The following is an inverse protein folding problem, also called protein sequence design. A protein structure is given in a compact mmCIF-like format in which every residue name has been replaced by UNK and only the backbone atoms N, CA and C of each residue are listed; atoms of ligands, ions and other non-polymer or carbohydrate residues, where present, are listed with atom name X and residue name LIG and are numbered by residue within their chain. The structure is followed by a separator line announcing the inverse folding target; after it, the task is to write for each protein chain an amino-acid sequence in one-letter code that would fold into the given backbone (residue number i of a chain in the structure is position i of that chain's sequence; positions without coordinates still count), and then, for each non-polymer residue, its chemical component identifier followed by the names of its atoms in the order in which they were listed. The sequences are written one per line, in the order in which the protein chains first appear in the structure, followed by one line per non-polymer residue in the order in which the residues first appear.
data_IF_529192301642
#
_entry.id   IF_529192301642
#
_cell.length_a   1.000
_cell.length_b   1.000
_cell.length_c   1.000
_cell.angle_alpha   90.00
_cell.angle_beta   90.00
_cell.angle_gamma   90.00
#
_symmetry.space_group_name_H-M   'P 1'
#
loop_
_entity.id
_entity.type
_entity.pdbx_description
1 polymer ?
#
# COMPACT_ATOMS: atom_id res chain seq x y z
N UNK A 1 -7.48 -14.09 14.27
CA UNK A 1 -8.44 -13.82 13.53
C UNK A 1 -7.55 -12.84 12.25
N UNK A 2 -7.61 -13.42 11.34
CA UNK A 2 -6.88 -12.77 9.85
C UNK A 2 -8.07 -12.33 9.50
N UNK A 3 -7.93 -10.74 9.46
CA UNK A 3 -9.18 -9.76 8.61
C UNK A 3 -8.89 -9.26 7.73
N UNK A 4 -8.62 -8.32 6.78
CA UNK A 4 -8.60 -8.11 5.94
C UNK A 4 -7.37 -8.04 5.37
N UNK A 5 -6.25 -8.75 5.57
CA UNK A 5 -4.40 -8.59 5.44
C UNK A 5 -4.93 -9.21 3.91
N UNK A 6 -5.56 -9.99 3.43
CA UNK A 6 -5.37 -10.77 2.16
C UNK A 6 -5.86 -9.71 1.17
N UNK A 7 -6.77 -9.55 0.95
CA UNK A 7 -7.57 -7.97 0.17
C UNK A 7 -6.73 -7.04 0.32
N UNK A 8 -6.03 -6.46 1.35
CA UNK A 8 -4.97 -4.76 1.94
C UNK A 8 -3.54 -5.86 0.80
N UNK A 9 -3.19 -6.86 0.70
CA UNK A 9 -2.03 -7.35 0.10
C UNK A 9 -2.14 -7.36 -1.33
N UNK A 10 -3.24 -7.80 -1.90
CA UNK A 10 -3.75 -7.65 -3.10
C UNK A 10 -3.86 -6.08 -3.74
N UNK A 11 -4.51 -5.84 -3.21
CA UNK A 11 -5.00 -4.18 -3.19
C UNK A 11 -3.07 -3.00 -3.62
N UNK A 12 -2.57 -3.54 -2.43
CA UNK A 12 -0.97 -3.09 -2.21
C UNK A 12 -0.12 -3.45 -3.15
N UNK A 13 -0.40 -4.96 -3.64
CA UNK A 13 0.82 -5.18 -4.84
C UNK A 13 0.79 -5.45 -5.87
N UNK A 14 -0.90 -5.66 -6.46
CA UNK A 14 -1.15 -6.23 -7.83
C UNK A 14 -2.34 -4.63 -8.55
N UNK A 15 -3.10 -3.79 -7.45
CA UNK A 15 -3.57 -2.90 -7.77
C UNK A 15 -2.73 -1.44 -7.69
N UNK A 16 -2.33 -0.81 -6.43
CA UNK A 16 -1.49 0.05 -6.41
C UNK A 16 -0.35 0.04 -6.69
N UNK A 17 0.28 -1.28 -6.93
CA UNK A 17 1.73 -1.91 -7.10
C UNK A 17 2.43 -0.71 -6.74
N UNK A 18 2.07 -0.68 -5.29
CA UNK A 18 3.57 0.03 -4.16
C UNK A 18 3.93 -1.00 -3.37
N UNK A 19 3.70 -2.05 -3.45
CA UNK A 19 4.68 -2.91 -2.74
C UNK A 19 4.98 -4.80 -3.26
N UNK A 20 5.56 -5.36 -2.44
CA UNK A 20 6.48 -6.10 -2.59
C UNK A 20 5.52 -7.75 -1.96
N UNK A 21 4.98 -8.85 -2.74
CA UNK A 21 5.08 -9.89 -1.65
C UNK A 21 5.49 -10.27 -1.27
N UNK A 22 6.09 -10.84 -0.08
CA UNK A 22 6.91 -11.72 0.57
C UNK A 22 6.45 -13.30 0.27
N UNK A 23 5.46 -13.63 0.10
CA UNK A 23 4.86 -14.65 0.19
C UNK A 23 3.28 -15.10 -0.35
N UNK A 24 2.60 -16.07 -1.13
CA UNK A 24 1.64 -15.79 -1.67
C UNK A 24 0.82 -16.25 -0.58
N UNK A 25 -0.55 -15.87 -0.19
CA UNK A 25 -1.61 -16.04 1.07
C UNK A 25 -1.89 -17.58 0.74
N UNK A 26 -1.93 -17.94 -0.21
CA UNK A 26 -2.10 -19.68 -0.56
C UNK A 26 -1.44 -20.51 0.60
N UNK A 27 -0.37 -20.11 0.75
CA UNK A 27 1.24 -20.40 1.60
C UNK A 27 0.76 -20.21 2.88
N UNK A 28 -0.45 -19.53 3.80
CA UNK A 28 0.15 -18.46 4.68
C UNK A 28 0.39 -19.33 6.05
N UNK A 29 0.35 -20.64 6.36
CA UNK A 29 0.85 -21.44 7.08
C UNK A 29 2.22 -21.91 7.29
N UNK A 30 3.02 -21.25 6.08
CA UNK A 30 4.10 -21.59 5.85
C UNK A 30 5.35 -20.70 6.55
N UNK A 31 6.16 -21.45 7.13
CA UNK A 31 7.63 -20.58 7.83
C UNK A 31 8.19 -19.94 6.43
N UNK A 32 8.26 -18.85 6.75
CA UNK A 32 9.20 -17.89 5.65
C UNK A 32 10.35 -18.14 6.06
N UNK A 33 11.38 -18.74 5.21
CA UNK A 33 13.07 -18.73 5.55
C UNK A 33 13.66 -17.48 5.68
N UNK A 34 14.87 -17.24 5.91
CA UNK A 34 15.50 -16.06 6.12
C UNK A 34 16.14 -15.67 4.52
N UNK A 35 16.17 -16.66 4.33
CA UNK A 35 16.51 -16.87 2.21
C UNK A 35 15.84 -15.70 1.43
N UNK A 36 14.76 -16.42 1.89
CA UNK A 36 13.34 -15.82 0.59
C UNK A 36 13.30 -14.16 1.35
N UNK A 37 13.45 -13.99 2.60
CA UNK A 37 13.42 -12.53 3.25
C UNK A 37 13.97 -11.89 2.80
N UNK A 38 15.15 -12.20 2.68
CA UNK A 38 16.47 -11.52 1.99
C UNK A 38 16.37 -11.65 0.43
N UNK A 39 16.00 -12.56 -0.03
CA UNK A 39 15.61 -12.16 -1.69
C UNK A 39 14.89 -10.99 -1.98
N UNK A 40 13.57 -11.08 -1.32
CA UNK A 40 12.71 -10.14 -1.16
C UNK A 40 13.07 -8.63 -1.22
N UNK A 41 13.82 -8.76 0.21
CA UNK A 41 13.98 -7.26 0.30
C UNK A 41 15.46 -6.81 -0.59
N UNK A 42 16.23 -8.10 -0.68
CA UNK A 42 17.26 -7.26 -2.17
C UNK A 42 16.82 -6.85 -3.34
N UNK A 43 15.18 -7.75 -3.84
CA UNK A 43 14.59 -7.28 -4.78
C UNK A 43 13.68 -6.00 -5.01
N UNK A 44 13.43 -5.87 -3.78
CA UNK A 44 12.72 -3.99 -3.44
C UNK A 44 13.87 -3.15 -3.41
N UNK A 45 14.79 -3.24 -2.89
CA UNK A 45 15.76 -2.16 -2.64
C UNK A 45 17.16 -2.25 -3.49
N UNK A 46 17.45 -3.41 -4.60
CA UNK A 46 18.42 -3.28 -5.53
C UNK A 46 18.22 -4.03 -6.94
N UNK A 47 17.10 -3.91 -7.30
CA UNK A 47 16.47 -3.98 -8.37
C UNK A 47 15.16 -3.08 -9.42
N UNK A 48 15.44 -3.23 -10.65
CA UNK A 48 14.69 -2.46 -11.45
C UNK A 48 13.19 -2.39 -10.92
N UNK A 49 12.60 -3.53 -10.95
CA UNK A 49 11.37 -3.92 -9.83
C UNK A 49 11.09 -3.09 -9.02
N UNK A 50 12.16 -2.99 -8.13
CA UNK A 50 11.82 -2.44 -6.62
C UNK A 50 12.19 -0.85 -7.21
N UNK A 51 12.98 -0.40 -7.65
CA UNK A 51 12.83 0.87 -8.35
C UNK A 51 11.49 1.72 -8.48
N UNK A 52 10.85 0.95 -9.43
CA UNK A 52 9.72 1.22 -10.03
C UNK A 52 8.33 1.18 -8.84
N UNK A 53 8.97 0.28 -7.81
CA UNK A 53 7.73 0.40 -6.85
C UNK A 53 7.95 1.49 -5.65
N UNK A 54 9.36 2.43 -5.59
CA UNK A 54 9.85 2.90 -4.90
C UNK A 54 9.34 4.10 -5.65
N UNK A 55 9.09 4.15 -6.90
CA UNK A 55 8.97 5.45 -7.72
C UNK A 55 7.39 5.85 -7.55
N UNK A 56 7.08 4.85 -7.85
CA UNK A 56 5.16 4.85 -7.24
C UNK A 56 4.75 5.15 -6.39
N UNK A 57 5.67 4.68 -5.19
CA UNK A 57 5.28 4.93 -3.98
C UNK A 57 5.35 6.57 -3.07
N UNK A 58 6.52 6.68 -3.89
CA UNK A 58 6.99 8.37 -3.99
C UNK A 58 5.67 8.99 -4.01
N UNK A 59 5.43 9.31 -5.75
CA UNK A 59 4.04 9.62 -6.16
C UNK A 59 2.92 9.59 -5.68
N UNK A 60 2.59 8.36 -5.37
CA UNK A 60 1.52 7.79 -4.48
C UNK A 60 1.02 8.46 -3.19
N UNK A 61 2.50 8.68 -2.36
CA UNK A 61 2.53 9.73 -1.10
C UNK A 61 2.59 11.07 -1.60
N UNK A 62 2.62 11.33 -2.20
CA UNK A 62 2.23 13.08 -2.71
C UNK A 62 0.96 13.16 -3.27
N UNK A 63 0.07 12.24 -4.05
CA UNK A 63 -1.30 12.84 -4.06
C UNK A 63 -2.05 12.45 -2.62
N UNK A 64 -1.59 11.59 -2.17
CA UNK A 64 -2.44 11.55 -1.13
C UNK A 64 -2.06 12.53 0.36
N UNK A 65 -1.09 12.95 -0.09
CA UNK A 65 -0.65 14.09 1.05
C UNK A 65 -1.55 15.27 0.43
N UNK A 66 -1.37 15.57 -0.59
CA UNK A 66 -2.50 16.91 -1.50
C UNK A 66 -3.73 16.51 -1.61
N UNK A 67 -4.35 15.09 -1.37
CA UNK A 67 -5.90 14.75 -1.62
C UNK A 67 -5.97 15.40 0.33
N UNK A 68 -5.35 14.82 0.82
CA UNK A 68 -5.34 14.99 2.64
C UNK A 68 -5.31 16.71 2.93
N UNK A 69 -4.41 17.07 2.40
CA UNK A 69 -4.68 18.40 2.61
C UNK A 69 -5.68 19.64 2.31
N UNK A 70 -5.27 20.88 3.44
CA UNK A 70 -6.55 21.97 2.75
C UNK A 70 -6.74 22.20 1.83
N UNK A 71 -8.45 21.92 1.21
CA UNK A 71 -8.51 22.15 -0.05
C UNK A 71 -8.92 20.67 -0.35
N UNK A 72 -8.26 19.88 -0.24
CA UNK A 72 -8.00 18.48 -0.67
C UNK A 72 -9.23 17.99 -1.08
N UNK A 73 -9.47 17.20 -1.91
CA UNK A 73 -10.95 16.15 -2.06
C UNK A 73 -10.95 15.05 -0.71
N UNK A 74 -10.25 14.54 -0.14
CA UNK A 74 -10.90 14.04 0.87
C UNK A 74 -11.34 14.80 1.94
N UNK A 75 -11.04 16.07 1.94
CA UNK A 75 -10.56 17.20 2.82
C UNK A 75 -12.12 17.68 2.79
N UNK A 76 -12.63 18.16 1.92
CA UNK A 76 -14.12 18.58 1.22
C UNK A 76 -14.89 17.71 1.51
N UNK A 77 -14.50 16.10 1.39
CA UNK A 77 -15.67 15.16 1.45
C UNK A 77 -15.79 14.94 2.68
N UNK A 78 -14.52 15.64 3.79
CA UNK A 78 -14.82 14.65 5.17
C UNK A 78 -15.67 16.39 6.12
N UNK A 79 -15.44 18.02 5.26
CA UNK A 79 -16.66 18.57 5.63
C UNK A 79 -17.25 18.37 5.26
N UNK A 80 -18.14 18.10 3.51
CA UNK A 80 -19.12 18.06 3.16
C UNK A 80 -20.21 16.99 4.38
N UNK A 81 -19.39 15.78 4.47
CA UNK A 81 -20.11 14.97 5.87
C UNK A 81 -20.68 15.66 6.83
N UNK A 82 -19.46 16.50 7.20
CA UNK A 82 -19.74 17.10 8.74
C UNK A 82 -20.95 18.20 8.71
N UNK A 83 -21.08 18.61 7.00
CA UNK A 83 -22.20 19.78 7.51
C UNK A 83 -23.47 19.38 7.34
N UNK A 84 -23.31 17.94 6.71
CA UNK A 84 -24.82 16.86 6.55
C UNK A 84 -25.32 16.73 7.69
N UNK A 85 -24.49 16.00 8.58
CA UNK A 85 -24.33 15.38 10.13
C UNK A 85 -25.19 16.59 11.08
N UNK A 86 -24.71 17.85 11.08
CA UNK A 86 -24.72 19.13 11.95
C UNK A 86 -26.39 19.50 11.59
N UNK A 87 -26.69 19.06 10.32
CA UNK A 87 -27.91 20.21 10.18
C UNK A 87 -29.08 19.87 11.07
#
# INVERSE_FOLDING_TARGET
MQGDQPINAVLITDVLKVGVLVRNWSRKDELVSSSVISEVVKKLMDSEEGDEVRKRTEKFGYELREATADGGVSRIELDSFIAHISR
#
